data_IF_624838501793
#
_entry.id   IF_624838501793
#
_cell.length_a   1.000
_cell.length_b   1.000
_cell.length_c   1.000
_cell.angle_alpha   90.00
_cell.angle_beta   90.00
_cell.angle_gamma   90.00
#
_symmetry.space_group_name_H-M   'P 1'
#
loop_
_entity.id
_entity.type
_entity.pdbx_description
1 polymer ?
#
# COMPACT_ATOMS: atom_id res chain seq x y z
N UNK A 1 15.22 -8.84 6.09
CA UNK A 1 14.27 -8.98 7.38
C UNK A 1 13.30 -7.81 7.86
N UNK A 2 13.40 -7.16 6.73
CA UNK A 2 11.64 -6.25 6.31
C UNK A 2 11.81 -5.45 5.50
N UNK A 3 10.51 -4.67 5.25
CA UNK A 3 10.46 -4.20 3.82
C UNK A 3 9.54 -3.02 3.78
N UNK A 4 9.79 -1.64 3.07
CA UNK A 4 9.16 -0.87 3.09
C UNK A 4 8.39 -0.78 1.70
N UNK A 5 6.92 -0.67 1.63
CA UNK A 5 6.40 -0.63 0.48
C UNK A 5 5.94 0.94 0.09
N UNK A 6 6.52 1.49 -0.88
CA UNK A 6 6.29 2.89 -1.22
C UNK A 6 5.38 3.03 -2.46
N UNK A 7 4.43 3.66 -2.01
CA UNK A 7 3.08 4.05 -2.97
C UNK A 7 3.22 5.02 -3.16
N UNK A 8 3.46 5.80 -2.76
CA UNK A 8 4.19 7.54 -2.85
C UNK A 8 3.46 7.94 -4.28
N UNK A 9 3.10 8.93 -4.65
CA UNK A 9 2.73 9.64 -6.04
C UNK A 9 2.58 8.46 -7.13
N UNK A 10 2.07 7.44 -6.56
CA UNK A 10 1.49 6.29 -7.25
C UNK A 10 -0.42 6.70 -8.05
N UNK A 11 -0.19 6.91 -9.48
CA UNK A 11 -1.55 6.94 -9.73
C UNK A 11 -2.74 6.06 -9.90
N UNK A 12 -2.38 5.26 -9.52
CA UNK A 12 -3.41 3.84 -9.32
C UNK A 12 -2.93 2.66 -10.59
N UNK A 13 -3.73 1.57 -10.74
CA UNK A 13 -3.68 0.55 -11.62
C UNK A 13 -4.54 -0.84 -10.82
N UNK A 14 -4.06 -1.72 -10.79
CA UNK A 14 -4.71 -2.71 -10.41
C UNK A 14 -3.84 -4.12 -9.17
N UNK A 15 -3.31 -3.81 -8.68
CA UNK A 15 -2.32 -4.22 -8.32
C UNK A 15 -2.33 -4.71 -6.75
N UNK A 16 -3.35 -4.22 -5.74
CA UNK A 16 -3.36 -4.17 -4.48
C UNK A 16 -3.60 -5.49 -4.12
N UNK A 17 -4.69 -6.51 -4.92
CA UNK A 17 -4.83 -8.01 -4.02
C UNK A 17 -3.78 -8.22 -4.22
N UNK A 18 -2.45 -8.16 -5.81
CA UNK A 18 -1.24 -9.45 -5.37
C UNK A 18 -0.50 -9.13 -4.29
N UNK A 19 -0.57 -7.58 -4.03
CA UNK A 19 0.53 -6.86 -2.66
C UNK A 19 -0.07 -7.27 -1.69
N UNK A 20 -1.59 -7.57 -1.62
CA UNK A 20 -1.98 -8.27 -0.19
C UNK A 20 -1.66 -9.45 0.07
N UNK A 21 -2.08 -10.53 -1.14
CA UNK A 21 -1.86 -11.59 -1.25
C UNK A 21 -0.63 -11.81 -0.38
N UNK A 22 0.86 -11.06 -1.06
CA UNK A 22 2.09 -11.37 -1.16
C UNK A 22 2.26 -11.36 0.47
N UNK A 23 2.04 -10.32 0.85
CA UNK A 23 1.67 -9.78 2.38
C UNK A 23 1.73 -10.18 3.85
N UNK A 24 0.42 -10.95 2.86
CA UNK A 24 -0.83 -11.06 3.81
C UNK A 24 -0.13 -13.13 3.97
N UNK A 25 0.36 -13.61 3.53
CA UNK A 25 0.78 -15.01 3.37
C UNK A 25 1.28 -15.65 4.78
N UNK A 26 0.86 -16.91 4.83
CA UNK A 26 1.08 -17.51 6.07
C UNK A 26 1.90 -18.90 6.60
N UNK A 27 2.91 -18.92 6.50
CA UNK A 27 3.56 -20.62 6.56
C UNK A 27 2.63 -21.26 6.88
N UNK A 28 2.48 -22.66 6.31
CA UNK A 28 1.73 -23.84 6.76
C UNK A 28 2.22 -25.27 6.22
N UNK A 29 2.95 -24.87 5.31
CA UNK A 29 3.94 -26.54 5.57
C UNK A 29 5.68 -25.80 5.21
N UNK A 30 6.34 -26.74 5.73
CA UNK A 30 7.88 -26.47 5.80
C UNK A 30 8.45 -27.74 5.22
N UNK A 31 9.45 -27.62 3.76
CA UNK A 31 10.46 -28.72 3.26
C UNK A 31 11.50 -28.74 4.05
N UNK A 32 12.01 -29.96 4.91
CA UNK A 32 12.98 -30.28 5.36
C UNK A 32 13.79 -31.68 5.10
N UNK A 33 14.78 -31.39 3.84
CA UNK A 33 15.53 -32.79 3.56
C UNK A 33 16.68 -33.34 5.11
N UNK A 34 16.36 -34.50 5.50
CA UNK A 34 17.17 -34.98 6.84
C UNK A 34 17.48 -33.59 7.94
N UNK A 35 16.26 -32.64 8.05
CA UNK A 35 16.09 -32.25 9.30
C UNK A 35 17.06 -30.49 8.62
N UNK A 36 17.43 -30.42 7.65
CA UNK A 36 17.81 -29.42 6.91
C UNK A 36 16.69 -28.29 6.46
N UNK A 37 15.99 -27.21 6.99
CA UNK A 37 14.98 -26.37 5.81
C UNK A 37 15.59 -25.83 4.83
N UNK A 38 14.64 -26.12 3.88
CA UNK A 38 15.19 -25.29 2.24
C UNK A 38 13.80 -24.96 1.91
N UNK A 39 12.98 -24.54 2.22
CA UNK A 39 12.04 -23.59 2.12
C UNK A 39 10.32 -23.89 2.60
N UNK A 40 9.08 -23.12 2.49
CA UNK A 40 7.92 -23.25 3.01
C UNK A 40 7.34 -23.33 1.82
N UNK A 41 5.93 -23.14 2.43
CA UNK A 41 4.46 -23.00 1.55
C UNK A 41 3.70 -21.87 2.24
N UNK A 42 2.88 -20.93 1.64
CA UNK A 42 3.04 -20.55 0.15
C UNK A 42 4.59 -19.95 -0.50
N UNK A 43 4.56 -20.57 -1.65
CA UNK A 43 5.99 -19.77 -2.15
C UNK A 43 6.61 -18.38 -2.04
N UNK A 44 5.04 -17.98 -2.49
CA UNK A 44 5.08 -16.45 -2.76
C UNK A 44 4.30 -16.04 -1.41
N UNK A 45 5.01 -15.58 -0.49
CA UNK A 45 5.10 -14.93 0.55
C UNK A 45 5.80 -14.00 1.57
N UNK A 46 5.25 -12.71 1.84
CA UNK A 46 6.43 -12.33 2.73
C UNK A 46 5.63 -11.76 4.23
N UNK A 47 6.48 -12.92 5.16
CA UNK A 47 6.37 -12.88 6.80
C UNK A 47 7.02 -12.50 7.47
N UNK A 48 7.53 -11.52 7.18
CA UNK A 48 8.41 -10.83 7.93
C UNK A 48 7.73 -9.00 8.34
N UNK A 49 8.43 -8.34 9.05
CA UNK A 49 8.01 -6.81 8.91
C UNK A 49 7.87 -6.40 7.77
N UNK A 50 6.93 -5.18 7.77
CA UNK A 50 7.04 -4.39 6.30
C UNK A 50 6.25 -3.19 7.27
N UNK A 51 5.88 -1.81 6.56
CA UNK A 51 5.20 -0.78 6.46
C UNK A 51 5.54 -0.06 5.22
N UNK A 52 3.92 0.51 5.36
CA UNK A 52 3.65 0.95 3.59
C UNK A 52 3.97 2.94 4.16
N UNK A 53 4.64 3.16 2.56
CA UNK A 53 4.45 5.00 2.72
C UNK A 53 3.36 4.93 2.08
N UNK A 54 2.71 6.11 2.25
CA UNK A 54 2.16 6.49 1.61
C UNK A 54 1.82 8.24 1.52
N UNK A 55 1.32 9.18 0.49
CA UNK A 55 1.05 10.14 0.63
C UNK A 55 -0.33 11.20 -0.44
N UNK A 56 -0.46 12.24 -0.22
CA UNK A 56 -1.40 12.84 -0.61
C UNK A 56 -1.75 12.57 -2.06
N UNK A 57 -0.36 12.25 -2.74
CA UNK A 57 -0.85 11.92 -4.52
C UNK A 57 -1.32 10.42 -4.78
N UNK A 58 -1.39 9.97 -3.92
CA UNK A 58 -1.81 8.45 -4.21
C UNK A 58 -3.74 8.62 -4.85
N UNK A 59 -3.76 7.78 -5.95
CA UNK A 59 -4.56 8.25 -6.21
C UNK A 59 -5.48 6.12 -6.78
N UNK A 60 -6.46 6.53 -7.08
CA UNK A 60 -7.23 5.17 -7.23
C UNK A 60 -6.77 3.72 -6.80
N UNK A 61 -6.16 2.81 -7.16
CA UNK A 61 -5.33 1.93 -6.73
C UNK A 61 -4.56 1.97 -5.27
N UNK A 62 -3.78 3.29 -5.91
CA UNK A 62 -2.92 3.41 -4.55
C UNK A 62 -3.36 3.93 -3.44
N UNK A 63 -5.07 4.49 -3.60
CA UNK A 63 -5.93 4.68 -1.81
C UNK A 63 -6.25 3.00 -1.47
N UNK A 64 -6.81 2.12 -2.91
CA UNK A 64 -6.66 0.43 -2.36
C UNK A 64 -6.07 0.09 -1.75
N UNK A 65 -4.58 0.08 -2.16
CA UNK A 65 -3.63 -0.97 -1.86
C UNK A 65 -3.57 -0.57 -0.16
N UNK A 66 -3.13 0.54 0.24
CA UNK A 66 -2.57 0.97 1.53
C UNK A 66 -4.42 0.71 2.20
N UNK A 67 -5.45 0.96 1.88
CA UNK A 67 -6.60 0.81 2.72
C UNK A 67 -6.69 -1.06 2.86
N UNK A 68 -6.71 -1.69 2.07
CA UNK A 68 -6.37 -3.29 2.20
C UNK A 68 -5.24 -3.65 3.15
N UNK A 69 -4.08 -3.22 2.99
CA UNK A 69 -2.81 -3.11 3.46
C UNK A 69 -3.11 -2.51 5.38
N UNK A 70 -3.64 -1.80 5.53
CA UNK A 70 -4.44 -1.66 7.11
C UNK A 70 -5.60 -2.09 7.27
N UNK A 71 -6.70 -2.34 6.66
CA UNK A 71 -7.48 -3.75 7.20
C UNK A 71 -7.16 -4.86 7.54
N UNK A 72 -6.14 -5.06 6.83
CA UNK A 72 -5.81 -6.61 7.33
C UNK A 72 -4.75 -6.97 8.28
N UNK A 73 -4.11 -5.78 8.41
CA UNK A 73 -3.37 -5.17 9.66
C UNK A 73 -1.84 -5.72 9.10
N UNK A 74 -1.33 -5.60 8.32
CA UNK A 74 0.19 -6.34 7.69
C UNK A 74 1.03 -5.39 7.87
N UNK A 75 0.85 -4.07 8.50
CA UNK A 75 1.82 -3.15 9.23
C UNK A 75 1.03 -2.10 9.52
N UNK A 76 1.80 -0.90 9.36
CA UNK A 76 2.06 0.86 9.54
C UNK A 76 1.85 1.24 8.61
N UNK A 77 1.01 2.03 8.05
CA UNK A 77 0.85 3.40 7.39
C UNK A 77 1.84 4.70 7.75
N UNK A 78 2.51 4.79 6.91
CA UNK A 78 3.61 6.20 7.17
C UNK A 78 3.58 7.14 6.55
N UNK A 79 3.34 7.88 6.54
CA UNK A 79 3.35 9.49 5.52
C UNK A 79 2.07 10.24 5.78
N UNK A 80 1.55 11.08 4.58
CA UNK A 80 0.60 11.61 4.77
C UNK A 80 -0.21 11.21 4.43
N UNK A 81 -1.84 11.59 4.71
CA UNK A 81 -3.21 10.93 4.42
C UNK A 81 -3.39 11.13 3.11
N UNK A 82 -3.50 9.77 2.60
CA UNK A 82 -3.94 9.62 1.40
C UNK A 82 -5.89 10.34 1.22
N UNK A 83 -6.31 10.27 -0.18
CA UNK A 83 -7.18 11.46 -0.73
C UNK A 83 -8.60 9.76 -0.56
N UNK A 84 -9.46 10.31 -1.04
CA UNK A 84 -10.34 9.12 -1.26
C UNK A 84 -10.99 9.09 -2.60
N UNK A 85 -10.46 8.56 -3.32
CA UNK A 85 -10.49 8.21 -4.69
C UNK A 85 -10.13 6.83 -4.95
N UNK A 86 -11.55 6.16 -5.26
CA UNK A 86 -11.56 4.69 -4.81
C UNK A 86 -12.45 3.53 -5.79
N UNK A 87 -13.25 5.02 -6.61
CA UNK A 87 -14.35 4.53 -7.82
C UNK A 87 -13.62 4.16 -9.03
N UNK A 88 -13.77 2.67 -9.18
CA UNK A 88 -13.50 2.76 -11.04
C UNK A 88 -14.33 3.29 -12.10
N UNK A 89 -13.21 3.57 -13.32
CA UNK A 89 -14.16 4.46 -13.75
C UNK A 89 -14.05 3.56 -15.79
N UNK A 90 -15.06 3.97 -16.33
CA UNK A 90 -14.84 3.68 -17.77
C UNK A 90 -14.43 4.27 -18.40
N UNK A 91 -13.49 4.63 -19.41
CA UNK A 91 -12.94 5.55 -20.00
C UNK A 91 -13.73 5.49 -21.84
N UNK A 92 -14.00 6.68 -22.05
CA UNK A 92 -15.20 6.51 -23.15
C UNK A 92 -14.28 7.72 -24.40
N UNK A 93 -13.99 7.58 -25.38
CA UNK A 93 -13.06 8.12 -26.02
C UNK A 93 -14.62 9.72 -26.87
N UNK A 94 -14.56 10.91 -26.87
CA UNK A 94 -15.08 11.64 -27.63
C UNK A 94 -15.17 11.16 -28.86
N UNK A 95 -15.65 12.28 -30.05
CA UNK A 95 -16.04 12.34 -31.34
C UNK A 95 -14.57 13.08 -31.58
N UNK A 96 -13.77 14.00 -30.86
CA UNK A 96 -12.94 14.40 -30.87
C UNK A 96 -12.47 13.57 -30.51
N UNK A 97 -11.03 12.72 -30.92
CA UNK A 97 -10.31 11.49 -30.24
C UNK A 97 -9.57 11.88 -28.91
N UNK A 98 -8.96 12.96 -29.44
CA UNK A 98 -7.85 14.13 -28.02
C UNK A 98 -8.50 13.97 -26.96
N UNK A 99 -10.08 13.67 -26.72
CA UNK A 99 -10.70 13.93 -25.60
C UNK A 99 -11.02 12.99 -25.26
N UNK A 100 -10.97 12.14 -24.24
CA UNK A 100 -11.32 11.62 -23.26
C UNK A 100 -12.16 11.38 -22.04
N UNK A 101 -13.26 10.77 -21.79
CA UNK A 101 -14.72 10.78 -20.56
C UNK A 101 -14.69 9.78 -19.45
N UNK A 102 -13.90 10.07 -18.33
CA UNK A 102 -14.42 8.77 -17.02
C UNK A 102 -15.36 8.84 -16.55
N UNK A 103 -16.21 7.57 -16.50
CA UNK A 103 -17.74 7.17 -16.10
C UNK A 103 -17.51 6.70 -15.19
N UNK A 104 -17.93 7.26 -13.73
CA UNK A 104 -17.62 6.15 -12.48
C UNK A 104 -18.62 5.01 -12.80
N UNK A 105 -18.52 3.73 -12.41
CA UNK A 105 -19.25 2.54 -12.66
C UNK A 105 -19.28 1.63 -11.28
N UNK A 106 -18.28 1.52 -11.54
CA UNK A 106 -17.99 0.54 -10.05
C UNK A 106 -17.43 1.22 -8.51
N UNK A 107 -18.55 1.41 -7.46
CA UNK A 107 -17.70 1.92 -6.28
C UNK A 107 -17.30 0.59 -5.55
N UNK A 108 -16.13 0.92 -4.54
CA UNK A 108 -15.40 -0.26 -3.77
C UNK A 108 -16.28 0.40 -2.46
N UNK A 109 -16.60 -0.69 -1.79
CA UNK A 109 -17.61 -0.71 -0.32
C UNK A 109 -15.95 -1.11 0.76
N UNK A 110 -16.01 -0.52 2.38
CA UNK A 110 -15.75 -1.04 3.19
C UNK A 110 -16.55 -2.25 3.61
N UNK A 111 -16.35 -3.11 4.72
CA UNK A 111 -16.89 -4.47 5.15
C UNK A 111 -18.27 -4.29 5.09
N UNK A 112 -18.54 -2.78 6.27
CA UNK A 112 -19.73 -2.67 6.96
C UNK A 112 -21.02 -1.57 5.46
N UNK A 113 -20.19 -1.79 4.15
CA UNK A 113 -21.18 -1.38 3.08
C UNK A 113 -21.15 0.13 2.35
N UNK A 114 -20.05 0.57 3.52
CA UNK A 114 -19.79 2.53 2.96
C UNK A 114 -18.45 2.31 1.85
N UNK A 115 -19.42 3.29 1.03
CA UNK A 115 -18.42 3.65 -0.15
C UNK A 115 -16.39 4.02 0.40
N UNK A 116 -15.38 3.34 -0.20
CA UNK A 116 -14.18 3.94 -0.09
C UNK A 116 -14.31 5.73 -0.71
N UNK A 117 -15.14 6.14 -1.41
CA UNK A 117 -15.02 7.15 -2.54
C UNK A 117 -15.42 8.42 -1.36
N UNK A 118 -14.37 9.31 -1.67
CA UNK A 118 -14.62 10.35 -0.50
C UNK A 118 -14.19 10.09 0.57
N UNK A 119 -13.61 8.64 1.17
CA UNK A 119 -12.81 8.27 2.72
C UNK A 119 -11.37 8.71 2.46
N UNK A 120 -11.67 9.59 3.59
CA UNK A 120 -9.15 10.30 3.59
C UNK A 120 -9.16 8.58 4.12
N UNK A 121 -8.01 8.41 3.88
CA UNK A 121 -7.62 7.52 4.52
C UNK A 121 -6.16 7.93 5.34
N UNK A 122 -6.36 7.71 6.95
CA UNK A 122 -5.43 8.21 7.57
C UNK A 122 -4.20 7.42 7.85
N UNK A 123 -2.75 7.98 7.98
CA UNK A 123 -1.63 6.92 8.09
C UNK A 123 -1.54 6.57 9.81
N UNK A 124 -0.94 5.70 10.13
CA UNK A 124 -0.85 5.26 11.58
C UNK A 124 0.49 6.21 12.26
N UNK A 125 1.29 7.02 11.50
CA UNK A 125 2.33 7.67 11.64
C UNK A 125 2.25 8.56 10.52
N UNK A 126 1.66 10.13 11.19
CA UNK A 126 1.23 10.97 10.10
C UNK A 126 2.55 11.84 10.34
N UNK A 127 3.62 11.97 8.93
CA UNK A 127 4.98 12.55 8.90
C UNK A 127 4.81 13.39 7.50
N UNK A 128 5.32 14.44 6.92
CA UNK A 128 4.99 14.80 5.40
C UNK A 128 6.49 15.41 5.20
N UNK A 129 6.96 15.21 3.86
CA UNK A 129 8.20 15.62 3.55
C UNK A 129 8.91 17.09 3.53
N UNK A 130 9.44 17.95 3.89
CA UNK A 130 9.21 19.49 3.50
C UNK A 130 9.88 20.05 2.05
N UNK A 131 9.26 20.40 1.48
CA UNK A 131 10.22 20.84 -0.08
C UNK A 131 11.41 21.10 -0.33
N UNK A 132 11.71 21.81 0.89
CA UNK A 132 13.23 22.45 1.02
C UNK A 132 14.34 21.06 1.67
N UNK A 133 14.11 20.33 2.42
CA UNK A 133 14.42 18.92 3.02
C UNK A 133 14.88 18.12 1.60
N UNK A 134 13.32 18.12 0.91
CA UNK A 134 13.58 16.96 -0.49
C UNK A 134 14.81 17.28 -1.40
N UNK A 135 14.91 18.88 -1.66
CA UNK A 135 15.93 19.36 -2.35
C UNK A 135 17.23 19.32 -1.91
N UNK A 136 17.38 18.79 -0.82
CA UNK A 136 18.61 18.66 0.18
C UNK A 136 19.09 17.24 -0.13
N UNK A 137 18.01 16.37 -0.57
CA UNK A 137 17.93 14.50 -0.52
C UNK A 137 17.57 14.41 0.59
N UNK A 138 16.77 14.62 1.25
CA UNK A 138 16.15 14.21 2.79
C UNK A 138 15.03 13.96 2.79
N UNK A 139 14.56 12.45 2.76
CA UNK A 139 12.77 12.10 3.29
C UNK A 139 12.87 11.66 4.42
N UNK A 140 11.73 12.56 4.86
CA UNK A 140 11.91 12.68 6.23
C UNK A 140 10.60 11.62 6.08
N UNK A 141 9.73 11.05 5.36
CA UNK A 141 8.97 10.03 5.41
C UNK A 141 9.70 8.55 5.33
N UNK A 142 10.47 8.33 4.36
CA UNK A 142 11.52 7.00 4.21
C UNK A 142 12.04 7.09 5.71
N UNK A 143 12.80 8.47 6.33
CA UNK A 143 14.04 7.83 7.47
C UNK A 143 12.63 7.72 8.58
N UNK A 144 11.55 7.79 8.62
CA UNK A 144 10.77 7.42 10.02
C UNK A 144 10.21 5.94 9.31
N UNK A 145 9.70 5.63 8.46
CA UNK A 145 9.63 4.19 7.98
C UNK A 145 10.68 3.63 8.48
N UNK A 146 11.96 3.72 8.40
CA UNK A 146 13.07 3.06 8.19
C UNK A 146 13.08 2.44 10.05
N UNK A 147 12.81 3.83 10.41
CA UNK A 147 12.87 3.75 11.94
C UNK A 147 11.92 2.64 12.75
N UNK A 148 10.42 2.97 11.58
CA UNK A 148 9.57 2.54 12.89
C UNK A 148 9.73 0.65 12.40
N UNK A 149 10.74 0.35 11.17
CA UNK A 149 10.90 -1.50 11.37
C UNK A 149 12.14 -1.41 11.51
N UNK A 150 13.18 -0.74 12.26
CA UNK A 150 14.28 -0.63 12.95
C UNK A 150 13.87 -1.68 14.37
N UNK A 151 12.56 0.02 14.98
CA UNK A 151 11.86 -1.11 16.32
C UNK A 151 11.24 -1.76 16.11
N UNK A 152 10.41 -2.35 15.24
CA UNK A 152 10.00 -3.86 15.10
C UNK A 152 11.01 -4.53 15.36
N UNK A 153 11.75 -4.69 14.49
CA UNK A 153 12.93 -6.00 13.90
C UNK A 153 13.66 -6.20 15.43
N UNK A 154 13.78 -4.66 16.08
CA UNK A 154 14.54 -4.93 17.46
C UNK A 154 13.88 -5.73 18.48
N UNK A 155 12.37 -5.43 18.74
CA UNK A 155 11.72 -5.88 19.73
C UNK A 155 11.41 -7.28 19.34
N UNK A 156 11.71 -8.08 18.44
CA UNK A 156 11.71 -9.65 18.50
C UNK A 156 13.07 -10.09 19.21
#
# INVERSE_FOLDING_TARGET
>A
EAVIVDTRYNGGGWLHNDIAILLSGREYVRFSPRGNYIGSEPFSQWNKPSVMLVNESNYSDAHGTPYVYKTLGLGKLIGAPVPGTMTAVWWETQVDPTLMFGIPQVTSLDMNGKPLENQQLNPDIEVYNKPLEMLEGVDTQLIEATRELLRQISAK
#
